data_IF_982179911071
#
_entry.id   IF_982179911071
#
_cell.length_a   1.000
_cell.length_b   1.000
_cell.length_c   1.000
_cell.angle_alpha   90.00
_cell.angle_beta   90.00
_cell.angle_gamma   90.00
#
_symmetry.space_group_name_H-M   'P 1'
#
loop_
_entity.id
_entity.type
_entity.pdbx_description
1 polymer ?
#
# COMPACT_ATOMS: atom_id res chain seq x y z
N UNK A 1 -33.22 25.27 1.60
CA UNK A 1 -31.92 25.07 2.81
C UNK A 1 -31.27 23.94 2.84
N UNK A 2 -31.09 23.28 1.81
CA UNK A 2 -30.23 22.04 2.20
C UNK A 2 -29.24 21.93 2.96
N UNK A 3 -29.07 21.40 4.21
CA UNK A 3 -28.20 20.78 5.19
C UNK A 3 -27.00 20.56 4.95
N UNK A 4 -25.96 21.43 5.35
CA UNK A 4 -24.22 21.32 4.47
C UNK A 4 -24.31 20.28 5.95
N UNK A 5 -24.00 18.97 5.26
CA UNK A 5 -23.36 18.00 6.04
C UNK A 5 -21.85 18.52 5.94
N UNK A 6 -21.51 19.25 7.48
CA UNK A 6 -20.17 19.52 7.58
C UNK A 6 -19.33 18.65 7.36
N UNK A 7 -18.68 18.61 6.20
CA UNK A 7 -17.02 17.15 6.07
C UNK A 7 -17.04 16.85 7.58
N UNK A 8 -16.97 15.63 7.87
CA UNK A 8 -16.61 14.78 9.35
C UNK A 8 -15.06 14.91 8.54
N UNK A 9 -13.75 14.24 9.40
CA UNK A 9 -12.54 14.23 9.10
C UNK A 9 -12.45 13.10 8.34
N UNK A 10 -12.14 13.81 7.01
CA UNK A 10 -11.18 12.84 6.30
C UNK A 10 -10.48 12.45 6.71
N UNK A 11 -10.28 10.52 6.80
CA UNK A 11 -9.25 10.11 7.52
C UNK A 11 -8.57 9.22 5.95
N UNK A 12 -7.51 9.45 6.38
CA UNK A 12 -6.46 8.70 5.55
C UNK A 12 -6.17 7.32 5.61
N UNK A 13 -6.66 6.48 4.75
CA UNK A 13 -6.34 5.08 4.68
C UNK A 13 -5.18 4.58 3.53
N UNK A 14 -4.27 4.36 4.36
CA UNK A 14 -2.97 3.20 3.79
C UNK A 14 -3.63 1.54 3.76
N UNK A 15 -2.80 0.98 3.38
CA UNK A 15 -3.09 -0.71 3.54
C UNK A 15 -1.66 -1.69 2.92
N UNK A 16 -1.27 -2.17 3.85
CA UNK A 16 -0.11 -3.30 4.38
C UNK A 16 -0.13 -4.40 3.84
N UNK A 17 0.54 -5.35 2.56
CA UNK A 17 0.22 -6.63 2.78
C UNK A 17 1.62 -6.97 3.62
N UNK A 18 1.64 -7.96 4.23
CA UNK A 18 2.98 -8.58 5.25
C UNK A 18 3.24 -10.08 4.46
N UNK A 19 4.59 -9.72 4.43
CA UNK A 19 5.06 -11.51 4.07
C UNK A 19 5.83 -12.14 5.48
N UNK A 20 5.99 -10.93 6.49
CA UNK A 20 6.23 -11.75 7.64
C UNK A 20 5.93 -10.27 9.03
N UNK A 21 5.66 -11.23 9.79
CA UNK A 21 5.28 -12.39 10.25
C UNK A 21 3.81 -12.69 10.03
N UNK A 22 3.93 -13.71 9.32
CA UNK A 22 2.93 -14.77 9.07
C UNK A 22 2.60 -16.22 9.90
N UNK A 23 1.55 -16.49 10.07
CA UNK A 23 1.45 -17.69 11.06
C UNK A 23 0.96 -18.90 9.69
N UNK A 24 1.56 -20.45 9.98
CA UNK A 24 0.93 -21.42 8.95
C UNK A 24 0.04 -22.09 9.66
N UNK A 25 -0.73 -22.89 9.86
CA UNK A 25 -1.65 -23.48 10.05
C UNK A 25 -1.14 -23.94 11.26
N UNK A 26 -0.28 -24.42 11.74
CA UNK A 26 0.00 -24.93 12.86
C UNK A 26 1.14 -23.45 14.15
N UNK A 27 0.32 -22.57 13.54
CA UNK A 27 0.51 -20.86 14.63
C UNK A 27 2.00 -20.73 14.18
N UNK A 28 2.64 -21.40 13.68
CA UNK A 28 4.49 -20.73 13.56
C UNK A 28 4.59 -19.90 12.96
N UNK A 29 5.47 -18.89 13.08
CA UNK A 29 5.60 -17.50 12.20
C UNK A 29 6.43 -18.07 10.96
N UNK A 30 6.55 -17.59 9.97
CA UNK A 30 7.02 -17.64 8.69
C UNK A 30 6.99 -16.73 7.97
N UNK A 31 8.08 -16.74 7.01
CA UNK A 31 7.90 -15.35 5.80
C UNK A 31 7.56 -16.27 4.57
N UNK A 32 6.40 -15.72 4.22
CA UNK A 32 6.22 -15.83 3.00
C UNK A 32 6.70 -15.49 1.47
N UNK A 33 5.84 -16.62 0.53
CA UNK A 33 6.67 -15.29 -0.67
C UNK A 33 5.63 -14.28 -1.32
N UNK A 34 5.83 -14.07 -2.36
CA UNK A 34 5.11 -12.44 -2.97
C UNK A 34 4.45 -13.22 -4.51
N UNK A 35 3.58 -12.91 -4.65
CA UNK A 35 3.02 -13.04 -6.27
C UNK A 35 2.56 -12.21 -7.06
N UNK A 36 2.85 -12.00 -8.30
CA UNK A 36 2.37 -10.86 -8.98
C UNK A 36 1.11 -10.82 -9.05
N UNK A 37 0.68 -11.48 -8.86
CA UNK A 37 -1.55 -11.58 -8.82
C UNK A 37 -1.43 -10.79 -7.64
N UNK A 38 -1.08 -11.33 -6.25
CA UNK A 38 -1.16 -10.58 -5.17
C UNK A 38 -1.31 -9.15 -5.41
N UNK A 39 -0.11 -8.94 -5.91
CA UNK A 39 0.25 -6.92 -6.51
C UNK A 39 -0.59 -6.76 -7.43
N UNK A 40 -1.20 -6.78 -8.26
CA UNK A 40 -1.86 -6.57 -9.44
C UNK A 40 -3.46 -6.46 -8.65
N UNK A 41 -3.90 -7.42 -7.78
CA UNK A 41 -5.35 -7.48 -7.75
C UNK A 41 -5.48 -6.66 -6.53
N UNK A 42 -4.24 -6.78 -5.66
CA UNK A 42 -4.74 -5.29 -4.17
C UNK A 42 -4.33 -3.74 -4.72
N UNK A 43 -2.97 -3.85 -6.25
CA UNK A 43 -3.35 -2.47 -5.96
C UNK A 43 -4.79 -1.69 -6.51
N UNK A 44 -5.24 -2.80 -7.41
CA UNK A 44 -6.20 -2.87 -7.94
C UNK A 44 -7.29 -1.93 -6.97
N UNK A 45 -7.39 -3.18 -5.85
CA UNK A 45 -8.43 -2.67 -5.18
C UNK A 45 -8.07 -1.96 -4.25
N UNK A 46 -7.31 -1.37 -3.55
CA UNK A 46 -6.49 0.24 -3.30
C UNK A 46 -6.76 1.20 -3.72
N UNK A 47 -6.95 0.97 -5.59
CA UNK A 47 -7.35 2.47 -6.14
C UNK A 47 -8.66 2.69 -6.15
N UNK A 48 -9.69 1.06 -6.47
CA UNK A 48 -11.15 1.36 -6.34
C UNK A 48 -11.86 1.89 -5.02
N UNK A 49 -10.79 1.91 -4.14
CA UNK A 49 -11.57 2.48 -2.93
C UNK A 49 -10.97 3.28 -2.73
N UNK A 50 -10.14 3.83 -3.00
CA UNK A 50 -9.46 5.07 -3.01
C UNK A 50 -8.19 5.45 -2.11
N UNK A 51 -8.01 4.64 -1.79
CA UNK A 51 -6.62 4.62 -0.54
C UNK A 51 -5.46 5.24 -1.24
N UNK A 52 -4.75 5.80 0.02
CA UNK A 52 -3.52 7.30 -0.47
C UNK A 52 -2.56 5.85 -0.78
N UNK A 53 -2.57 4.96 -0.07
CA UNK A 53 -0.84 4.13 -0.12
C UNK A 53 -0.80 2.54 -0.28
N UNK A 54 -0.54 1.79 -0.50
CA UNK A 54 -0.70 0.76 -0.72
C UNK A 54 1.20 0.22 -0.50
N UNK A 55 1.36 -0.63 0.78
CA UNK A 55 2.84 -0.86 1.16
C UNK A 55 2.75 -2.44 0.40
N UNK A 56 3.96 -2.94 -0.04
CA UNK A 56 4.25 -4.80 0.46
C UNK A 56 5.52 -4.47 1.33
N UNK A 57 5.21 -5.17 1.85
CA UNK A 57 6.33 -5.34 3.07
C UNK A 57 6.75 -6.47 2.94
N UNK A 58 8.01 -6.69 2.87
CA UNK A 58 8.88 -7.61 2.75
C UNK A 58 10.34 -7.98 3.76
N UNK A 59 10.85 -9.02 4.18
CA UNK A 59 12.11 -8.73 4.76
C UNK A 59 13.08 -9.13 4.35
N UNK A 60 12.78 -10.14 3.25
CA UNK A 60 13.77 -10.57 1.67
C UNK A 60 13.96 -9.61 0.62
N UNK A 61 15.24 -9.35 0.71
CA UNK A 61 15.72 -8.38 -0.81
C UNK A 61 15.34 -8.85 -1.62
N UNK A 62 15.47 -10.25 -1.95
CA UNK A 62 15.20 -10.73 -3.30
C UNK A 62 13.58 -10.73 -3.91
N UNK A 63 13.02 -10.62 -3.00
CA UNK A 63 11.68 -10.59 -3.27
C UNK A 63 11.30 -9.48 -3.55
N UNK A 64 11.68 -8.14 -2.84
CA UNK A 64 11.84 -6.68 -3.08
C UNK A 64 11.91 -6.25 -4.06
N UNK A 65 13.62 -6.52 -4.74
CA UNK A 65 13.77 -6.69 -6.01
C UNK A 65 12.80 -7.44 -7.17
N UNK A 66 11.84 -8.14 -6.56
CA UNK A 66 11.03 -8.80 -8.29
C UNK A 66 10.11 -7.88 -8.20
N UNK A 67 9.71 -7.38 -6.98
CA UNK A 67 8.18 -6.31 -7.22
C UNK A 67 8.76 -4.73 -7.86
N UNK A 68 9.77 -4.57 -7.38
CA UNK A 68 10.28 -3.60 -7.80
C UNK A 68 10.69 -3.25 -9.32
N UNK A 69 11.10 -4.57 -10.12
CA UNK A 69 11.03 -4.86 -11.45
C UNK A 69 9.97 -5.17 -12.51
N UNK A 70 8.90 -5.75 -11.75
CA UNK A 70 7.62 -5.56 -11.82
C UNK A 70 6.92 -4.40 -12.30
N UNK A 71 7.44 -3.10 -11.51
CA UNK A 71 6.73 -1.96 -11.22
C UNK A 71 7.29 -1.21 -12.41
N UNK A 72 9.30 -1.04 -12.13
CA UNK A 72 9.58 -0.78 -13.77
C UNK A 72 8.66 -1.24 -15.14
N UNK A 73 8.18 -2.07 -15.30
CA UNK A 73 8.01 -2.87 -16.46
C UNK A 73 6.31 -2.55 -17.13
N UNK A 74 5.69 -2.22 -15.41
CA UNK A 74 4.03 -1.90 -15.52
C UNK A 74 3.47 -0.03 -15.70
N UNK A 75 4.82 0.80 -14.87
CA UNK A 75 4.30 1.97 -14.32
C UNK A 75 5.49 3.16 -15.49
N UNK A 76 6.61 2.56 -15.77
CA UNK A 76 7.36 3.13 -16.92
C UNK A 76 7.71 2.67 -17.52
N UNK A 77 7.32 1.21 -18.07
CA UNK A 77 8.05 0.30 -19.37
C UNK A 77 7.00 0.06 -20.28
N UNK A 78 7.22 -0.87 -21.23
CA UNK A 78 6.26 -1.42 -22.59
C UNK A 78 4.69 -1.56 -21.65
N UNK A 79 4.95 -2.63 -20.41
CA UNK A 79 3.55 -2.97 -20.28
C UNK A 79 2.69 -1.94 -19.54
N UNK A 80 3.00 -0.70 -19.39
CA UNK A 80 2.24 0.33 -19.23
C UNK A 80 1.38 1.26 -20.12
N UNK A 81 2.24 1.44 -21.36
CA UNK A 81 1.67 1.34 -22.37
C UNK A 81 0.48 1.11 -23.21
N UNK A 82 0.95 -0.63 -22.65
CA UNK A 82 -0.21 -1.23 -23.61
C UNK A 82 -1.66 -1.48 -22.85
N UNK A 83 -1.21 -1.43 -21.36
CA UNK A 83 -2.59 -1.51 -20.39
C UNK A 83 -2.52 -0.17 -19.26
N UNK A 84 -2.90 0.93 -19.67
CA UNK A 84 -2.83 2.15 -18.81
C UNK A 84 -3.03 1.75 -17.95
N UNK A 85 -4.82 1.39 -17.25
CA UNK A 85 -5.27 1.15 -16.35
C UNK A 85 -4.55 0.43 -15.07
N UNK A 86 -3.80 -0.79 -15.37
CA UNK A 86 -2.67 -1.42 -14.33
C UNK A 86 -1.56 -0.81 -14.00
N UNK A 87 -0.83 0.65 -14.75
CA UNK A 87 -0.33 1.33 -14.50
C UNK A 87 -0.34 2.32 -13.44
N UNK A 88 -1.99 3.25 -13.83
CA UNK A 88 -2.38 3.62 -12.35
C UNK A 88 -2.45 2.97 -11.44
N UNK A 89 -3.38 1.72 -11.53
CA UNK A 89 -3.16 1.38 -10.17
C UNK A 89 -1.81 0.88 -9.24
N UNK A 90 -0.56 0.66 -9.75
CA UNK A 90 0.55 0.10 -9.26
C UNK A 90 1.56 1.41 -8.54
N UNK A 91 0.94 3.12 -9.30
CA UNK A 91 1.71 4.26 -8.78
C UNK A 91 1.28 3.98 -7.50
N UNK A 92 0.62 3.77 -6.77
CA UNK A 92 0.22 4.12 -5.00
C UNK A 92 1.24 2.88 -5.08
N UNK A 93 1.91 2.24 -5.25
CA UNK A 93 2.63 0.75 -4.71
C UNK A 93 3.81 1.96 -4.01
N UNK A 94 3.98 1.17 -3.20
CA UNK A 94 5.57 1.35 -2.58
C UNK A 94 6.34 0.16 -2.03
N UNK A 95 7.24 -0.48 -1.92
CA UNK A 95 8.07 -1.90 -1.24
C UNK A 95 8.95 -1.09 0.01
N UNK A 96 8.76 -2.05 1.23
CA UNK A 96 9.35 -1.59 1.98
C UNK A 96 10.11 -3.21 2.75
N UNK A 97 10.69 -2.99 3.90
CA UNK A 97 11.33 -4.42 4.60
C UNK A 97 10.61 -4.57 5.69
N UNK A 98 9.86 -3.58 6.15
CA UNK A 98 9.51 -4.00 7.68
C UNK A 98 8.28 -3.07 7.95
N UNK A 99 7.14 -3.15 8.53
CA UNK A 99 5.84 -2.95 9.12
C UNK A 99 6.25 -1.27 9.58
N UNK A 100 7.45 -1.32 10.77
CA UNK A 100 7.54 0.31 11.11
C UNK A 100 7.99 1.14 9.63
N UNK A 101 8.72 0.85 8.99
CA UNK A 101 8.88 1.72 7.87
C UNK A 101 7.52 1.87 7.19
N UNK A 102 6.55 0.72 6.61
CA UNK A 102 5.76 1.62 6.13
C UNK A 102 4.89 2.59 7.02
N UNK A 103 4.82 2.62 8.49
CA UNK A 103 4.09 3.35 9.05
C UNK A 103 4.48 4.57 8.88
N UNK A 104 6.04 4.56 9.54
CA UNK A 104 6.49 5.93 9.13
C UNK A 104 6.10 6.20 7.75
N UNK A 105 6.56 5.97 6.74
CA UNK A 105 6.83 6.21 5.46
C UNK A 105 5.19 6.67 5.30
N UNK A 106 3.80 5.87 5.50
CA UNK A 106 2.38 6.82 5.65
C UNK A 106 2.16 8.21 6.72
N UNK A 107 3.00 8.35 7.55
CA UNK A 107 2.55 9.53 8.29
C UNK A 107 3.16 10.20 8.27
N UNK A 108 4.66 10.44 7.06
CA UNK A 108 5.13 11.32 6.72
C UNK A 108 4.30 11.95 5.46
N UNK A 109 3.56 11.17 4.57
CA UNK A 109 2.58 11.59 3.69
C UNK A 109 1.37 12.38 4.54
N UNK A 110 0.66 11.49 5.69
CA UNK A 110 -0.08 12.43 6.31
C UNK A 110 -0.14 13.63 7.27
N UNK A 111 1.10 14.33 7.37
CA UNK A 111 2.20 15.47 7.96
C UNK A 111 2.35 16.26 6.96
N UNK A 112 2.63 15.88 5.38
CA UNK A 112 2.67 16.81 4.52
C UNK A 112 0.98 17.38 3.73
N UNK A 113 0.26 16.77 4.17
CA UNK A 113 -1.25 17.31 4.28
C UNK A 113 -1.59 18.10 5.09
N UNK A 114 -1.87 17.33 6.53
CA UNK A 114 -2.06 17.88 7.77
C UNK A 114 -1.26 19.66 7.98
N UNK A 115 -0.21 19.45 7.18
CA UNK A 115 -0.42 21.19 7.45
C UNK A 115 -1.40 21.86 7.35
N UNK A 116 -2.86 21.56 6.99
CA UNK A 116 -4.30 22.00 7.01
C UNK A 116 -5.15 21.36 7.78
N UNK A 117 -4.79 20.20 8.61
CA UNK A 117 -5.77 19.85 9.21
C UNK A 117 -5.01 18.68 10.59
N UNK A 118 -5.36 18.65 11.67
CA UNK A 118 -4.31 18.76 12.89
C UNK A 118 -4.77 17.03 13.07
N UNK A 119 -3.69 16.51 13.17
CA UNK A 119 -2.97 15.07 14.11
C UNK A 119 -4.09 13.91 14.58
N UNK A 120 -3.75 12.66 13.75
CA UNK A 120 -4.15 11.61 13.80
C UNK A 120 -3.07 10.62 13.96
N UNK A 121 -2.92 9.46 15.43
CA UNK A 121 -1.74 8.64 14.96
C UNK A 121 -2.40 7.53 14.31
N UNK A 122 -1.10 6.98 13.67
CA UNK A 122 -1.76 5.55 12.65
C UNK A 122 -2.23 4.60 13.36
N UNK A 123 -3.24 4.41 13.34
CA UNK A 123 -4.18 3.34 13.64
C UNK A 123 -3.83 1.96 13.15
N UNK A 124 -3.63 0.80 13.49
CA UNK A 124 -3.19 -0.21 12.68
C UNK A 124 -4.59 -1.57 13.41
N UNK A 125 -4.78 -1.75 12.15
CA UNK A 125 -6.38 -3.01 11.63
C UNK A 125 -5.33 -4.28 11.26
N UNK A 126 -5.82 -5.39 12.01
CA UNK A 126 -5.25 -6.45 11.23
C UNK A 126 -6.66 -7.53 10.63
N UNK A 127 -6.49 -7.84 10.07
CA UNK A 127 -7.42 -8.38 9.31
C UNK A 127 -7.44 -10.25 9.58
#
# INVERSE_FOLDING_TARGET
>A
MCGGWAGGPVRSVGLALLHHPVLNRQGQVLTTTLTNLDVHDISRSARAYGLEAFYVVHPLASQRLLVERMLRHWVGGPGGRRIPDRSTALQLLRVVDTLESACEAFARRGADEEAECRGEAVHLWTT
#
